data_IF_295172430207
#
_entry.id   IF_295172430207
#
_cell.length_a   1.000
_cell.length_b   1.000
_cell.length_c   1.000
_cell.angle_alpha   90.00
_cell.angle_beta   90.00
_cell.angle_gamma   90.00
#
_symmetry.space_group_name_H-M   'P 1'
#
loop_
_entity.id
_entity.type
_entity.pdbx_description
1 polymer ?
#
# COMPACT_ATOMS: atom_id res chain seq x y z
N UNK A 1 -12.60 -35.47 5.67
CA UNK A 1 -13.24 -34.42 4.68
C UNK A 1 -12.93 -32.96 5.12
N UNK A 2 -11.55 -32.26 4.73
CA UNK A 2 -11.17 -31.11 5.75
C UNK A 2 -12.16 -29.86 4.37
N UNK A 3 -12.85 -28.89 4.65
CA UNK A 3 -13.29 -28.24 4.00
C UNK A 3 -12.34 -27.00 3.75
N UNK A 4 -11.90 -27.17 2.39
CA UNK A 4 -11.25 -25.68 2.63
C UNK A 4 -11.06 -24.13 2.88
N UNK A 5 -10.71 -23.77 3.61
CA UNK A 5 -11.10 -22.34 3.78
C UNK A 5 -10.49 -21.51 2.92
N UNK A 6 -11.19 -20.71 2.17
CA UNK A 6 -10.86 -19.65 1.04
C UNK A 6 -10.08 -18.36 1.72
N UNK A 7 -9.08 -18.13 1.33
CA UNK A 7 -7.91 -17.22 1.47
C UNK A 7 -8.63 -15.69 1.59
N UNK A 8 -9.81 -15.33 1.64
CA UNK A 8 -10.64 -13.95 2.21
C UNK A 8 -11.38 -13.71 3.03
N UNK A 9 -10.98 -14.56 4.55
CA UNK A 9 -11.72 -14.47 5.68
C UNK A 9 -10.92 -14.30 6.94
N UNK A 10 -10.53 -13.18 7.11
CA UNK A 10 -10.37 -13.04 8.93
C UNK A 10 -10.92 -12.91 9.55
N UNK A 11 -11.95 -13.97 10.43
CA UNK A 11 -13.30 -13.80 10.92
C UNK A 11 -12.68 -13.34 13.02
N UNK A 12 -12.99 -12.31 13.50
CA UNK A 12 -12.95 -11.87 14.52
C UNK A 12 -14.20 -12.71 15.27
N UNK A 13 -13.52 -13.52 16.26
CA UNK A 13 -14.93 -14.29 17.07
C UNK A 13 -15.56 -13.03 18.01
N UNK A 14 -16.91 -13.10 17.58
CA UNK A 14 -18.00 -12.64 18.43
C UNK A 14 -19.35 -12.38 18.25
N UNK A 15 -20.16 -13.00 18.91
CA UNK A 15 -21.37 -12.43 19.07
C UNK A 15 -22.30 -14.06 18.17
N UNK A 16 -22.87 -15.16 18.85
CA UNK A 16 -23.92 -15.73 18.02
C UNK A 16 -24.96 -14.65 17.23
N UNK A 17 -25.74 -15.43 16.40
CA UNK A 17 -26.97 -14.83 15.64
C UNK A 17 -27.53 -16.24 15.42
N UNK A 18 -28.27 -17.11 15.49
CA UNK A 18 -29.38 -17.99 14.68
C UNK A 18 -30.34 -16.83 13.87
N UNK A 19 -30.02 -17.35 12.49
CA UNK A 19 -30.55 -17.75 11.40
C UNK A 19 -31.82 -18.04 11.35
N UNK A 20 -33.08 -17.47 11.20
CA UNK A 20 -35.07 -18.01 11.03
C UNK A 20 -35.36 -18.14 9.52
N UNK A 21 -35.24 -18.41 8.49
CA UNK A 21 -35.58 -18.22 7.27
C UNK A 21 -36.78 -19.23 7.22
N UNK A 22 -38.29 -18.09 6.93
CA UNK A 22 -39.36 -18.61 6.27
C UNK A 22 -40.37 -17.42 6.06
N UNK A 23 -40.56 -17.14 4.36
CA UNK A 23 -41.26 -15.98 3.81
C UNK A 23 -41.05 -15.26 3.05
N UNK A 24 -39.69 -15.21 2.03
CA UNK A 24 -39.16 -14.00 1.96
C UNK A 24 -38.99 -14.07 0.26
N UNK A 25 -39.74 -15.05 -0.30
CA UNK A 25 -39.91 -15.67 -1.79
C UNK A 25 -40.76 -15.32 -2.24
N UNK A 26 -42.48 -14.87 -1.64
CA UNK A 26 -43.47 -14.32 -2.23
C UNK A 26 -43.71 -13.19 -2.35
N UNK A 27 -42.63 -12.21 -1.27
CA UNK A 27 -42.95 -10.84 -1.85
C UNK A 27 -41.96 -10.09 -2.74
N UNK A 28 -40.78 -10.85 -3.60
CA UNK A 28 -39.90 -10.65 -4.45
C UNK A 28 -40.47 -11.06 -5.71
N UNK A 29 -41.66 -11.42 -5.46
CA UNK A 29 -42.08 -11.61 -7.18
C UNK A 29 -43.07 -10.79 -7.37
N UNK A 30 -43.59 -10.08 -6.82
CA UNK A 30 -44.73 -8.96 -6.37
C UNK A 30 -44.32 -7.52 -7.36
N UNK A 31 -42.49 -7.26 -6.26
CA UNK A 31 -42.27 -6.16 -6.44
C UNK A 31 -41.45 -6.61 -7.97
N UNK A 32 -40.66 -7.32 -8.28
CA UNK A 32 -40.64 -7.89 -9.72
C UNK A 32 -41.45 -7.37 -10.65
N UNK A 33 -43.02 -7.94 -10.83
CA UNK A 33 -43.67 -7.46 -11.81
C UNK A 33 -43.87 -5.55 -12.01
N UNK A 34 -43.89 -5.03 -10.93
CA UNK A 34 -44.02 -3.48 -11.25
C UNK A 34 -42.77 -2.62 -11.20
N UNK A 35 -41.44 -3.18 -11.27
CA UNK A 35 -40.05 -2.33 -11.92
C UNK A 35 -40.04 -2.78 -13.12
N UNK A 36 -40.96 -3.65 -13.51
CA UNK A 36 -40.74 -3.63 -15.46
C UNK A 36 -41.87 -3.07 -16.22
N UNK A 37 -42.85 -3.36 -15.23
CA UNK A 37 -44.28 -2.38 -16.05
C UNK A 37 -43.41 -0.84 -15.81
N UNK A 38 -42.96 -0.20 -14.93
CA UNK A 38 -42.09 1.28 -14.75
C UNK A 38 -41.23 1.58 -16.02
N UNK A 39 -40.24 0.03 -16.14
CA UNK A 39 -38.99 0.48 -17.12
C UNK A 39 -39.79 0.40 -18.38
N UNK A 40 -41.01 0.06 -19.10
CA UNK A 40 -41.37 0.06 -19.82
C UNK A 40 -42.64 1.62 -20.37
N UNK A 41 -42.96 1.46 -19.51
CA UNK A 41 -43.21 3.21 -19.40
C UNK A 41 -41.97 3.92 -19.39
N UNK A 42 -41.06 4.58 -18.98
CA UNK A 42 -39.58 4.81 -19.15
C UNK A 42 -39.18 4.89 -20.62
N UNK A 43 -39.04 3.75 -20.65
CA UNK A 43 -38.67 3.57 -22.06
C UNK A 43 -39.35 4.58 -23.43
N UNK A 44 -41.05 4.01 -23.18
CA UNK A 44 -41.66 4.64 -24.08
C UNK A 44 -41.92 6.44 -24.03
N UNK A 45 -41.75 6.83 -22.65
CA UNK A 45 -41.53 7.96 -22.47
C UNK A 45 -40.27 8.69 -22.97
N UNK A 46 -39.38 8.29 -22.76
CA UNK A 46 -37.98 8.77 -23.77
C UNK A 46 -38.08 8.29 -25.03
N UNK A 47 -38.55 7.60 -25.49
CA UNK A 47 -38.54 7.12 -26.95
C UNK A 47 -39.46 8.17 -27.44
N UNK A 48 -40.43 8.84 -27.00
CA UNK A 48 -41.38 10.02 -27.76
C UNK A 48 -40.31 11.58 -27.44
N UNK A 49 -39.64 11.19 -26.95
CA UNK A 49 -38.58 13.10 -26.96
C UNK A 49 -37.41 12.93 -27.60
N UNK A 50 -37.25 13.03 -28.89
CA UNK A 50 -36.31 13.34 -29.48
C UNK A 50 -37.00 13.48 -31.41
N UNK A 51 -36.84 14.87 -31.25
CA UNK A 51 -36.85 15.72 -32.68
C UNK A 51 -35.83 17.04 -32.27
N UNK A 52 -35.38 17.32 -32.55
CA UNK A 52 -34.67 18.83 -33.29
C UNK A 52 -33.15 18.58 -33.24
N UNK A 53 -33.36 18.99 -34.76
CA UNK A 53 -32.13 19.68 -35.34
C UNK A 53 -30.57 19.42 -35.36
N UNK A 54 -29.49 18.83 -36.19
CA UNK A 54 -28.29 19.00 -36.34
C UNK A 54 -28.36 20.15 -36.46
N UNK A 55 -27.33 20.80 -35.80
CA UNK A 55 -26.36 22.63 -36.11
C UNK A 55 -24.93 22.21 -35.71
N UNK A 56 -24.38 22.06 -36.76
CA UNK A 56 -22.99 22.19 -36.66
C UNK A 56 -22.22 23.05 -35.91
N UNK A 57 -22.02 23.42 -34.56
CA UNK A 57 -20.74 23.91 -34.36
C UNK A 57 -19.90 23.66 -34.38
N UNK A 58 -18.55 24.34 -35.18
CA UNK A 58 -17.03 24.34 -35.33
C UNK A 58 -16.70 24.44 -33.73
N UNK A 59 -16.19 23.56 -32.85
CA UNK A 59 -15.30 23.34 -32.07
C UNK A 59 -14.04 23.84 -32.01
N UNK A 60 -13.80 24.84 -31.51
CA UNK A 60 -12.40 25.69 -31.02
C UNK A 60 -12.05 25.07 -30.16
N UNK A 61 -10.94 24.22 -29.91
CA UNK A 61 -10.32 23.83 -29.04
C UNK A 61 -9.85 24.53 -28.02
N UNK A 62 -10.49 24.14 -26.86
CA UNK A 62 -9.62 24.78 -25.85
C UNK A 62 -8.64 23.86 -25.36
N UNK A 63 -7.45 24.48 -25.41
CA UNK A 63 -5.90 24.46 -24.83
C UNK A 63 -6.03 23.97 -23.49
N UNK A 64 -6.20 22.93 -23.26
CA UNK A 64 -6.16 22.13 -21.90
C UNK A 64 -4.70 22.86 -21.03
N UNK A 65 -5.19 23.85 -20.35
CA UNK A 65 -4.42 24.33 -19.64
C UNK A 65 -3.95 23.33 -18.58
N UNK A 66 -2.29 23.77 -18.38
CA UNK A 66 -1.17 22.97 -17.97
C UNK A 66 -1.68 23.67 -16.78
N UNK A 67 -2.48 22.69 -15.68
CA UNK A 67 -1.81 22.90 -14.18
C UNK A 67 -0.87 23.04 -13.89
N UNK A 68 -0.26 24.64 -13.32
CA UNK A 68 1.29 24.48 -13.42
C UNK A 68 1.42 23.70 -11.89
N UNK A 69 1.72 22.09 -11.98
CA UNK A 69 1.71 22.19 -10.86
C UNK A 69 2.68 22.76 -9.54
N UNK A 70 1.67 23.01 -8.32
CA UNK A 70 2.29 23.48 -7.33
C UNK A 70 3.45 22.39 -6.80
N UNK A 71 4.86 22.98 -6.62
CA UNK A 71 5.60 22.39 -6.43
C UNK A 71 5.38 21.15 -5.14
N UNK A 72 5.47 20.03 -5.13
CA UNK A 72 5.18 19.23 -3.62
C UNK A 72 5.77 19.55 -2.33
N UNK A 73 5.20 19.41 -1.52
CA UNK A 73 6.09 20.42 0.02
C UNK A 73 7.05 20.20 0.65
N UNK A 74 7.66 18.70 -0.57
CA UNK A 74 8.99 17.75 0.22
C UNK A 74 10.26 18.42 -1.31
N UNK A 75 9.44 19.49 -2.37
CA UNK A 75 10.25 19.17 -3.36
C UNK A 75 12.35 19.43 -3.23
N UNK A 76 12.32 20.92 -2.53
CA UNK A 76 13.39 21.65 -2.65
C UNK A 76 14.17 20.68 -1.37
N UNK A 77 13.52 19.99 -0.44
CA UNK A 77 14.36 18.90 0.52
C UNK A 77 15.01 17.92 -0.11
N UNK A 78 13.51 16.72 -0.88
CA UNK A 78 14.37 16.21 -1.79
C UNK A 78 15.42 16.28 -2.84
N UNK A 79 15.07 17.45 -3.44
CA UNK A 79 16.52 18.09 -4.40
C UNK A 79 17.88 18.04 -3.56
N UNK A 80 17.71 18.55 -2.06
CA UNK A 80 18.97 18.41 -1.96
C UNK A 80 19.71 17.37 -1.31
N UNK A 81 19.54 16.06 -1.28
CA UNK A 81 19.79 15.00 -0.88
C UNK A 81 20.19 13.81 -1.93
N UNK A 82 20.35 14.80 -3.23
CA UNK A 82 20.57 14.20 -4.62
C UNK A 82 22.57 14.58 -4.79
N UNK A 83 23.00 15.38 -3.83
CA UNK A 83 24.51 16.22 -3.47
C UNK A 83 25.14 15.10 -2.48
N UNK A 84 24.03 14.28 -1.68
CA UNK A 84 24.82 13.58 -0.49
C UNK A 84 25.51 12.00 -0.45
N UNK A 85 26.76 12.40 -0.62
CA UNK A 85 27.70 11.06 -0.63
C UNK A 85 27.37 10.06 0.54
N UNK A 86 27.79 10.43 1.70
CA UNK A 86 27.34 9.95 3.00
C UNK A 86 26.17 8.34 2.72
N UNK A 87 26.69 7.45 3.36
CA UNK A 87 25.54 6.16 3.65
C UNK A 87 24.62 6.83 4.93
N UNK A 88 23.66 6.32 4.85
CA UNK A 88 23.07 6.99 5.93
C UNK A 88 21.36 7.37 5.64
N UNK A 89 20.78 7.48 6.76
CA UNK A 89 19.35 8.18 6.52
C UNK A 89 18.89 9.37 6.32
N UNK A 90 18.22 10.15 4.99
CA UNK A 90 18.00 11.65 5.42
C UNK A 90 16.31 11.52 6.18
N UNK A 91 15.94 12.26 7.19
CA UNK A 91 14.61 12.21 7.97
C UNK A 91 14.36 13.60 8.01
N UNK A 92 12.70 13.57 8.10
CA UNK A 92 12.25 14.86 8.18
C UNK A 92 10.90 14.66 8.21
N UNK A 93 10.59 15.62 9.38
CA UNK A 93 8.99 15.50 9.75
C UNK A 93 8.65 16.39 9.02
N UNK A 94 7.24 16.31 9.10
CA UNK A 94 6.10 16.95 8.43
C UNK A 94 4.95 17.05 9.07
N UNK A 95 3.73 17.74 9.24
CA UNK A 95 2.27 17.37 9.66
C UNK A 95 1.36 18.09 8.10
N UNK A 96 0.84 16.61 7.85
CA UNK A 96 -0.45 17.02 6.88
C UNK A 96 -1.64 16.55 7.25
N UNK A 97 -2.62 17.20 6.61
CA UNK A 97 -4.17 17.22 7.60
C UNK A 97 -4.09 16.91 9.50
N UNK A 98 -3.15 17.65 9.62
CA UNK A 98 -3.25 17.31 11.30
C UNK A 98 -2.56 15.74 11.63
N UNK A 99 -1.88 15.38 10.47
CA UNK A 99 -1.15 13.81 11.08
C UNK A 99 0.51 13.89 11.02
N UNK A 100 1.10 13.92 11.74
CA UNK A 100 2.62 13.76 12.14
C UNK A 100 3.22 12.35 10.88
N UNK A 101 4.12 13.09 10.48
CA UNK A 101 4.66 12.09 9.38
C UNK A 101 6.37 12.21 9.80
N UNK A 102 6.70 11.07 10.03
CA UNK A 102 8.33 10.72 9.75
C UNK A 102 8.63 10.61 7.96
N UNK A 103 9.71 10.98 7.65
CA UNK A 103 10.23 10.38 6.01
C UNK A 103 11.23 10.46 6.35
N UNK A 104 11.58 8.80 5.74
CA UNK A 104 13.14 8.55 5.65
C UNK A 104 13.06 7.91 4.16
N UNK A 105 14.46 8.88 3.79
CA UNK A 105 15.33 8.60 2.99
C UNK A 105 16.39 8.12 2.77
N UNK A 106 16.47 6.45 2.06
CA UNK A 106 17.39 5.57 2.62
C UNK A 106 18.91 6.28 1.48
N UNK A 107 19.77 6.65 1.41
CA UNK A 107 21.01 7.52 0.91
C UNK A 107 21.93 6.07 0.75
N UNK A 108 22.36 5.85 -0.74
CA UNK A 108 23.69 5.14 -0.71
C UNK A 108 23.96 3.73 -0.13
N UNK A 109 22.33 2.81 0.32
CA UNK A 109 22.16 1.89 0.94
C UNK A 109 21.96 1.16 -0.19
N UNK A 110 22.10 -0.34 -0.20
CA UNK A 110 21.72 -1.12 -0.37
C UNK A 110 20.39 -2.14 -0.32
N UNK A 111 19.32 -2.23 -1.05
CA UNK A 111 17.99 -2.38 -0.77
C UNK A 111 18.52 -4.02 -0.57
N UNK A 112 17.93 -4.88 0.16
CA UNK A 112 17.12 -6.25 0.30
C UNK A 112 15.59 -6.77 1.08
N UNK A 113 15.37 -7.72 1.30
CA UNK A 113 14.83 -8.51 1.95
C UNK A 113 15.46 -9.09 2.80
N UNK A 114 15.41 -9.19 4.26
CA UNK A 114 15.84 -10.48 5.20
C UNK A 114 14.77 -11.09 6.12
N UNK A 115 15.01 -11.75 6.30
CA UNK A 115 14.35 -12.69 6.98
C UNK A 115 14.70 -12.99 8.73
N UNK A 116 13.83 -13.33 9.81
CA UNK A 116 13.93 -13.06 11.11
C UNK A 116 14.50 -12.24 11.99
N UNK A 117 14.72 -12.33 13.15
CA UNK A 117 15.03 -10.93 14.08
C UNK A 117 16.27 -10.55 14.37
N UNK A 118 17.09 -11.09 13.84
CA UNK A 118 18.79 -11.16 13.63
C UNK A 118 19.38 -10.15 12.93
N UNK A 119 18.42 -9.31 12.27
CA UNK A 119 18.37 -7.83 12.10
C UNK A 119 18.47 -6.77 13.10
N UNK A 120 18.26 -7.12 14.27
CA UNK A 120 18.03 -6.11 15.42
C UNK A 120 19.31 -6.23 16.27
N UNK A 121 20.53 -7.28 15.67
CA UNK A 121 21.37 -7.18 16.06
C UNK A 121 22.72 -6.69 14.83
N UNK A 122 22.20 -6.18 13.85
CA UNK A 122 22.51 -5.95 12.46
C UNK A 122 22.45 -4.44 12.34
N UNK A 123 22.20 -3.21 13.41
CA UNK A 123 21.88 -2.31 13.41
C UNK A 123 23.67 -1.21 12.48
N UNK A 124 24.32 -1.56 12.99
CA UNK A 124 25.40 -1.46 12.26
C UNK A 124 26.28 -1.99 11.01
N UNK A 125 25.19 -2.84 10.37
CA UNK A 125 25.51 -3.04 9.21
C UNK A 125 24.09 -2.39 8.34
N UNK A 126 23.00 -1.71 9.00
CA UNK A 126 22.08 -1.31 8.42
C UNK A 126 21.73 0.13 8.74
N UNK A 127 21.53 0.98 7.23
CA UNK A 127 21.24 2.39 7.49
C UNK A 127 19.82 2.12 7.75
N UNK A 128 18.51 1.45 7.72
CA UNK A 128 17.33 1.52 7.39
C UNK A 128 16.89 0.00 7.61
N UNK A 129 15.68 -0.13 8.21
CA UNK A 129 14.76 -1.69 8.06
C UNK A 129 13.35 -1.00 8.63
N UNK A 130 12.58 -1.65 8.31
CA UNK A 130 11.10 -1.98 8.64
C UNK A 130 10.40 -3.55 8.10
N UNK A 131 9.93 -3.46 9.24
CA UNK A 131 8.90 -4.79 8.53
C UNK A 131 8.30 -4.84 7.41
N UNK A 132 8.21 -5.39 6.41
CA UNK A 132 7.38 -5.54 5.23
C UNK A 132 6.49 -5.72 4.76
N UNK A 133 6.19 -7.76 5.01
CA UNK A 133 4.93 -8.19 4.88
C UNK A 133 4.35 -8.79 6.36
N UNK A 134 2.65 -8.61 6.16
CA UNK A 134 2.34 -9.26 6.86
C UNK A 134 2.92 -10.80 7.79
N UNK A 135 2.14 -11.06 9.12
CA UNK A 135 2.45 -12.29 9.20
C UNK A 135 1.11 -12.78 9.22
N UNK A 136 0.47 -14.31 9.39
CA UNK A 136 -0.73 -14.92 9.50
C UNK A 136 -0.73 -14.89 10.75
N UNK A 137 -1.75 -14.88 11.52
CA UNK A 137 -1.84 -15.37 13.43
C UNK A 137 -1.99 -16.67 13.22
N UNK A 138 -2.74 -17.32 12.31
CA UNK A 138 -3.17 -18.49 12.06
C UNK A 138 -1.94 -19.63 11.87
N UNK A 139 -1.33 -19.55 11.43
CA UNK A 139 -0.24 -20.32 10.37
C UNK A 139 0.98 -19.96 10.96
N UNK A 140 1.78 -18.21 10.58
CA UNK A 140 2.47 -17.95 10.94
C UNK A 140 3.47 -18.10 9.61
N UNK A 141 2.79 -18.02 8.70
CA UNK A 141 3.00 -18.08 7.17
C UNK A 141 3.39 -16.62 6.67
N UNK A 142 3.74 -16.38 6.00
CA UNK A 142 3.57 -14.59 5.01
C UNK A 142 2.94 -14.42 4.68
N UNK A 143 1.97 -13.43 4.79
CA UNK A 143 0.48 -12.67 4.21
C UNK A 143 1.12 -12.11 2.49
N UNK A 144 0.49 -12.71 1.47
CA UNK A 144 0.70 -12.22 0.18
C UNK A 144 2.22 -13.04 -1.00
N UNK A 145 1.92 -12.82 -1.96
CA UNK A 145 3.25 -13.33 -2.11
C UNK A 145 5.06 -12.69 -2.02
N UNK A 146 5.75 -13.60 -1.69
CA UNK A 146 7.08 -13.13 -1.53
C UNK A 146 7.98 -14.28 -1.90
N UNK A 147 9.27 -13.27 -2.38
CA UNK A 147 10.66 -13.91 -2.85
C UNK A 147 11.51 -13.18 -2.24
N UNK A 148 12.60 -14.44 -1.73
CA UNK A 148 13.69 -13.78 -1.00
C UNK A 148 15.07 -14.73 -1.71
N UNK A 149 15.49 -13.65 -2.86
CA UNK A 149 16.73 -13.86 -3.52
C UNK A 149 16.39 -14.96 -4.47
N UNK A 150 15.16 -14.90 -4.75
CA UNK A 150 14.99 -15.57 -5.95
C UNK A 150 14.05 -16.70 -5.41
N UNK A 151 14.46 -17.29 -4.36
CA UNK A 151 13.02 -18.82 -3.41
C UNK A 151 12.22 -17.40 -3.27
N UNK A 152 11.29 -18.65 -3.66
CA UNK A 152 9.70 -18.09 -3.59
C UNK A 152 9.07 -18.74 -1.96
N UNK A 153 8.72 -17.81 -1.09
CA UNK A 153 8.63 -18.20 0.30
C UNK A 153 6.70 -18.33 0.15
N UNK A 154 5.87 -17.76 -0.28
CA UNK A 154 4.87 -17.36 -0.46
C UNK A 154 4.51 -17.36 -1.94
N UNK A 155 3.26 -17.46 -2.07
CA UNK A 155 2.39 -17.27 -3.10
C UNK A 155 0.82 -16.93 -3.20
N UNK A 156 0.43 -15.79 -2.02
CA UNK A 156 -0.52 -15.55 -1.79
C UNK A 156 -1.10 -14.10 -2.57
N UNK A 157 -2.05 -13.96 -3.52
CA UNK A 157 -2.30 -12.93 -4.50
C UNK A 157 -3.72 -12.45 -3.32
N UNK A 158 -3.75 -12.27 -2.33
CA UNK A 158 -4.92 -11.63 -1.63
C UNK A 158 -4.39 -10.17 -1.67
N UNK A 159 -3.30 -10.03 -2.11
CA UNK A 159 -2.62 -8.32 -2.21
C UNK A 159 -2.14 -7.85 -3.04
N UNK A 160 -2.66 -7.02 -3.51
CA UNK A 160 -2.40 -5.81 -4.89
C UNK A 160 -1.39 -5.27 -4.83
N UNK A 161 -1.00 -4.21 -4.08
CA UNK A 161 0.32 -3.49 -4.23
C UNK A 161 1.90 -4.69 -4.02
N UNK A 162 2.56 -3.98 -4.58
CA UNK A 162 3.83 -4.90 -4.76
C UNK A 162 4.99 -4.08 -4.36
N UNK A 163 6.28 -4.37 -4.09
CA UNK A 163 7.52 -4.30 -3.87
C UNK A 163 8.40 -4.90 -4.41
N UNK A 164 9.24 -4.74 -5.53
CA UNK A 164 10.28 -5.83 -6.06
C UNK A 164 11.39 -5.20 -6.07
N UNK A 165 12.72 -5.92 -5.83
CA UNK A 165 13.82 -5.35 -6.00
C UNK A 165 14.71 -6.11 -6.57
N UNK A 166 15.01 -5.54 -8.00
CA UNK A 166 15.70 -6.42 -8.92
C UNK A 166 17.25 -5.61 -9.29
N UNK A 167 18.25 -6.15 -9.34
CA UNK A 167 19.56 -5.84 -10.06
C UNK A 167 20.02 -4.20 -9.21
N UNK A 168 19.31 -4.58 -8.07
CA UNK A 168 19.20 -2.94 -6.49
C UNK A 168 18.49 -1.79 -7.09
N UNK A 169 17.32 -2.29 -8.09
CA UNK A 169 16.51 -0.94 -8.28
C UNK A 169 15.64 -1.81 -7.74
N UNK A 170 14.31 -0.62 -6.84
CA UNK A 170 13.58 -1.05 -6.45
C UNK A 170 12.33 -0.29 -7.01
N UNK A 171 10.95 -1.29 -7.47
CA UNK A 171 9.91 -0.72 -7.50
C UNK A 171 8.53 -1.07 -7.14
N UNK A 172 8.06 -0.06 -6.75
CA UNK A 172 6.78 -0.25 -6.05
C UNK A 172 5.60 0.10 -7.14
N UNK A 173 4.29 -0.44 -6.39
CA UNK A 173 3.42 -0.58 -7.61
C UNK A 173 2.07 -1.40 -7.18
N UNK A 174 0.87 -1.26 -7.41
CA UNK A 174 -0.42 -1.89 -7.52
C UNK A 174 -0.80 -2.57 -9.12
N UNK A 175 -0.87 -3.87 -8.68
CA UNK A 175 -0.93 -4.48 -9.76
C UNK A 175 -1.82 -6.67 -9.53
N UNK A 176 -2.64 -6.92 -10.12
CA UNK A 176 -3.01 -8.19 -9.59
C UNK A 176 -2.29 -9.20 -9.67
N UNK A 177 -1.72 -9.06 -10.85
CA UNK A 177 -0.62 -9.78 -11.62
C UNK A 177 0.68 -8.92 -12.20
N UNK A 178 1.99 -8.94 -11.49
CA UNK A 178 3.08 -8.72 -11.53
C UNK A 178 4.33 -9.85 -12.15
N UNK A 179 4.88 -9.03 -13.77
CA UNK A 179 6.03 -10.36 -14.13
C UNK A 179 7.20 -9.95 -13.48
N UNK A 180 7.28 -9.18 -12.29
CA UNK A 180 8.23 -8.72 -11.27
C UNK A 180 8.38 -9.58 -10.61
N UNK A 181 7.30 -10.96 -9.95
CA UNK A 181 7.71 -11.80 -9.48
C UNK A 181 8.39 -12.69 -9.94
N UNK A 182 7.75 -13.21 -10.88
CA UNK A 182 8.85 -14.35 -12.30
C UNK A 182 10.02 -13.61 -12.26
N UNK A 183 10.28 -12.80 -12.82
CA UNK A 183 11.54 -11.71 -12.78
C UNK A 183 12.69 -11.37 -11.54
N UNK A 184 11.55 -11.66 -10.48
CA UNK A 184 12.74 -11.48 -8.89
C UNK A 184 13.05 -13.43 -8.77
N UNK A 185 12.34 -13.74 -9.43
CA UNK A 185 12.79 -15.45 -9.09
C UNK A 185 14.01 -16.14 -10.03
N UNK A 186 13.72 -15.27 -11.46
CA UNK A 186 14.74 -15.48 -12.37
C UNK A 186 16.02 -15.22 -12.00
N UNK A 187 16.10 -13.58 -11.24
CA UNK A 187 17.45 -12.99 -11.48
C UNK A 187 17.92 -12.80 -9.83
N UNK A 188 17.44 -13.73 -8.96
CA UNK A 188 17.73 -13.53 -7.73
C UNK A 188 17.12 -12.58 -6.76
N UNK A 189 16.12 -11.87 -6.93
CA UNK A 189 15.90 -10.91 -6.61
C UNK A 189 14.65 -10.72 -5.54
N UNK A 190 14.40 -9.42 -5.16
CA UNK A 190 13.57 -9.62 -3.67
C UNK A 190 11.97 -8.96 -4.43
N UNK A 191 10.66 -9.57 -3.92
CA UNK A 191 9.45 -9.35 -4.20
C UNK A 191 8.61 -9.71 -3.22
N UNK A 192 8.13 -8.66 -2.73
CA UNK A 192 6.49 -8.86 -1.31
C UNK A 192 5.46 -8.37 -2.10
N UNK A 193 3.84 -8.45 -1.67
CA UNK A 193 3.00 -7.94 -1.69
C UNK A 193 2.46 -7.49 -0.32
N UNK A 194 1.87 -6.48 -0.27
CA UNK A 194 0.70 -5.59 0.55
C UNK A 194 -0.75 -5.08 0.33
N UNK A 195 -0.69 -4.80 1.46
CA UNK A 195 -2.19 -3.39 1.01
C UNK A 195 -1.58 -2.20 -0.05
N UNK A 196 -2.49 -1.72 -0.84
CA UNK A 196 -2.01 -1.06 -1.52
C UNK A 196 -2.50 0.27 -0.99
N UNK A 197 -1.40 1.52 -1.32
CA UNK A 197 -2.24 3.16 -0.74
C UNK A 197 -2.67 3.73 -1.61
N UNK A 198 -0.94 4.17 -2.48
CA UNK A 198 -1.84 5.08 -3.43
C UNK A 198 -1.03 4.40 -5.00
N UNK A 199 -1.71 4.47 -5.87
CA UNK A 199 -1.72 4.05 -7.37
C UNK A 199 -1.64 5.51 -8.11
N UNK A 200 -0.54 5.50 -8.55
CA UNK A 200 0.12 6.81 -9.70
C UNK A 200 -0.95 8.18 -9.26
N UNK A 201 -0.50 8.48 -8.15
CA UNK A 201 -0.93 9.74 -7.51
C UNK A 201 -2.53 9.66 -6.95
N UNK A 202 -3.35 8.56 -6.77
CA UNK A 202 -4.64 8.61 -6.60
C UNK A 202 -4.74 7.34 -5.72
N UNK A 203 -5.40 7.67 -4.11
CA UNK A 203 -5.75 7.04 -3.24
C UNK A 203 -6.41 5.48 -3.45
N UNK A 204 -6.03 4.68 -3.05
CA UNK A 204 -6.34 3.32 -3.52
C UNK A 204 -7.34 2.86 -2.18
N UNK A 205 -8.19 3.01 -2.64
CA UNK A 205 -9.54 2.52 -1.23
C UNK A 205 -9.30 1.29 -0.43
N UNK A 206 -9.40 0.91 0.60
CA UNK A 206 -9.20 0.00 1.60
C UNK A 206 -10.30 -0.22 2.83
N UNK A 207 -10.39 -1.41 3.01
CA UNK A 207 -11.34 -2.15 3.87
C UNK A 207 -10.97 -1.77 5.83
N UNK A 208 -10.03 -1.72 6.09
CA UNK A 208 -9.42 -1.80 6.71
C UNK A 208 -10.09 -0.82 8.05
N UNK A 209 -11.49 -0.67 9.12
CA UNK A 209 -11.59 0.20 9.83
C UNK A 209 -10.88 0.50 11.17
N UNK A 210 -9.83 -0.03 11.63
CA UNK A 210 -8.75 0.51 12.29
C UNK A 210 -8.29 1.53 12.37
N UNK A 211 -7.52 1.92 13.50
CA UNK A 211 -7.05 3.00 13.40
C UNK A 211 -5.45 2.54 13.88
N UNK A 212 -3.96 2.48 13.44
CA UNK A 212 -3.06 2.29 14.24
C UNK A 212 -1.76 3.20 13.54
N UNK A 213 -0.35 2.96 14.38
CA UNK A 213 0.57 3.79 13.69
C UNK A 213 0.76 3.40 12.11
N UNK A 214 0.88 4.04 11.30
CA UNK A 214 1.15 3.76 9.57
C UNK A 214 2.63 3.30 9.51
N UNK A 215 2.43 2.84 8.52
CA UNK A 215 3.75 2.78 7.47
C UNK A 215 3.55 2.54 6.19
N UNK A 216 4.52 2.82 5.24
CA UNK A 216 4.40 2.98 3.58
C UNK A 216 5.62 2.93 3.17
N UNK A 217 6.03 1.96 2.41
CA UNK A 217 7.19 2.41 1.06
C UNK A 217 6.31 2.87 0.08
N UNK A 218 6.85 4.23 -0.84
CA UNK A 218 7.01 5.29 -1.34
C UNK A 218 7.38 5.60 -2.63
N UNK A 219 7.14 6.25 -3.49
CA UNK A 219 7.78 6.31 -4.35
C UNK A 219 7.47 7.91 -4.53
N UNK A 220 8.00 9.06 -4.21
CA UNK A 220 7.98 10.20 -4.45
C UNK A 220 9.19 10.77 -4.95
N UNK A 221 8.86 11.74 -6.48
CA UNK A 221 9.86 12.74 -6.75
C UNK A 221 10.74 11.80 -7.61
N UNK A 222 10.20 10.38 -7.91
CA UNK A 222 11.32 8.97 -8.52
C UNK A 222 12.31 8.22 -7.27
N UNK A 223 12.22 8.69 -5.85
CA UNK A 223 13.15 8.60 -4.70
C UNK A 223 11.88 7.45 -4.17
N UNK A 224 12.61 6.26 -3.46
CA UNK A 224 12.10 5.40 -2.49
C UNK A 224 12.10 5.87 -1.12
N UNK A 225 10.69 5.91 -0.67
CA UNK A 225 10.77 6.68 0.99
C UNK A 225 10.05 5.94 1.88
N UNK A 226 10.56 5.66 2.81
CA UNK A 226 9.26 5.24 3.95
C UNK A 226 8.82 6.57 4.99
N UNK A 227 7.52 6.08 4.82
CA UNK A 227 6.79 7.31 5.79
C UNK A 227 6.09 6.53 7.26
N UNK A 228 6.21 7.00 7.39
CA UNK A 228 5.36 6.52 9.17
C UNK A 228 4.77 7.92 9.67
N UNK A 229 3.22 7.75 10.59
CA UNK A 229 2.59 8.13 11.73
C UNK A 229 3.11 7.82 13.05
N UNK A 230 3.35 9.14 13.47
CA UNK A 230 3.86 9.21 15.10
C UNK A 230 2.24 9.01 15.63
N UNK A 231 1.07 9.07 15.49
CA UNK A 231 -0.56 8.87 15.89
C UNK A 231 -1.15 7.84 15.00
N UNK A 232 -1.79 7.59 15.42
CA UNK A 232 -2.71 6.06 15.55
C UNK A 232 -3.58 6.39 14.10
N UNK A 233 -3.82 6.17 13.02
CA UNK A 233 -4.27 6.99 11.67
C UNK A 233 -5.33 5.53 10.79
N UNK A 234 -6.05 6.20 10.66
CA UNK A 234 -6.92 5.15 9.60
C UNK A 234 -6.22 4.84 8.28
N UNK A 235 -6.31 3.62 7.64
CA UNK A 235 -4.97 3.51 6.72
C UNK A 235 -5.59 4.56 5.43
N UNK A 236 -7.13 5.30 5.51
CA UNK A 236 -7.48 6.06 3.86
C UNK A 236 -6.96 7.41 4.69
N UNK A 237 -6.71 7.83 6.08
CA UNK A 237 -6.45 9.47 6.17
C UNK A 237 -4.95 8.96 6.29
N UNK A 238 -4.36 8.17 6.18
CA UNK A 238 -2.66 7.96 6.02
C UNK A 238 -2.35 7.61 4.70
N UNK A 239 -3.01 6.97 3.79
CA UNK A 239 -2.77 7.17 2.45
C UNK A 239 -3.35 8.45 1.74
N UNK A 240 -3.85 9.27 2.32
CA UNK A 240 -4.67 10.90 1.84
C UNK A 240 -3.22 12.04 2.25
N UNK A 241 -2.65 11.52 3.40
CA UNK A 241 -1.53 12.21 3.22
C UNK A 241 -0.24 11.92 2.86
N UNK A 242 0.03 10.92 2.31
CA UNK A 242 1.03 10.32 1.38
C UNK A 242 0.72 10.81 -0.13
N UNK A 243 -1.27 11.21 -0.66
CA UNK A 243 -1.22 11.47 -1.78
C UNK A 243 -0.93 12.88 -1.83
N UNK A 244 -1.04 14.19 -0.65
CA UNK A 244 -0.87 15.32 -0.65
C UNK A 244 0.10 15.66 -0.31
N UNK A 245 1.61 14.74 0.14
CA UNK A 245 3.09 14.93 0.44
C UNK A 245 3.66 14.94 -1.21
N UNK A 246 2.99 14.58 -1.73
CA UNK A 246 3.35 13.90 -3.50
C UNK A 246 3.88 12.62 -4.33
N UNK A 247 3.29 11.97 -2.88
CA UNK A 247 3.36 9.96 -3.75
C UNK A 247 2.93 9.99 -4.60
N UNK A 248 3.65 9.32 -5.80
CA UNK A 248 2.92 8.94 -6.62
C UNK A 248 2.44 7.10 -6.95
N UNK A 249 3.53 6.38 -5.91
CA UNK A 249 2.94 4.85 -5.94
C UNK A 249 3.03 4.66 -4.32
N UNK A 250 2.24 3.93 -3.50
CA UNK A 250 2.88 3.46 -2.27
C UNK A 250 2.19 2.02 -1.86
N UNK A 251 2.49 1.14 -1.01
CA UNK A 251 1.87 0.27 -0.22
C UNK A 251 2.27 0.66 1.35
N UNK A 252 1.48 -0.57 1.96
CA UNK A 252 1.61 -0.39 3.42
C UNK A 252 2.64 -1.09 3.70
N UNK A 253 3.65 -0.76 4.74
CA UNK A 253 4.19 -2.07 5.73
C UNK A 253 3.74 -2.33 6.88
N UNK A 254 4.10 -3.16 7.81
CA UNK A 254 3.88 -3.69 9.05
C UNK A 254 4.08 -2.18 9.52
N UNK A 255 2.64 -1.59 10.33
CA UNK A 255 2.62 -0.90 11.16
C UNK A 255 2.38 -1.00 12.61
N UNK A 256 1.60 -0.33 13.35
CA UNK A 256 1.41 -0.37 15.30
C UNK A 256 3.24 -0.40 15.42
N UNK A 257 3.49 -1.21 16.45
CA UNK A 257 4.59 -1.07 17.10
C UNK A 257 5.32 -2.62 16.61
N UNK A 258 5.53 -2.35 15.04
CA UNK A 258 6.20 -3.48 14.77
C UNK A 258 7.76 -2.68 14.64
N UNK A 259 8.36 -3.13 14.55
CA UNK A 259 9.90 -2.94 14.87
C UNK A 259 10.07 -2.14 13.57
N UNK A 260 11.07 -1.28 13.57
CA UNK A 260 11.86 -0.69 12.46
C UNK A 260 12.96 -0.02 13.46
N UNK A 261 14.14 0.56 12.45
CA UNK A 261 15.27 1.06 13.01
C UNK A 261 15.60 2.01 11.64
N UNK A 262 16.31 3.33 12.50
CA UNK A 262 17.45 4.35 11.03
C UNK A 262 18.42 4.75 11.54
N UNK A 263 19.57 4.46 11.03
CA UNK A 263 20.67 4.91 11.51
C UNK A 263 20.53 6.96 10.33
N UNK A 264 20.53 7.64 11.39
CA UNK A 264 21.02 9.09 9.97
C UNK A 264 21.73 9.54 9.97
N UNK A 265 22.42 10.32 8.96
CA UNK A 265 23.84 10.56 7.88
C UNK A 265 24.29 11.01 9.25
N UNK A 266 23.95 11.44 10.26
CA UNK A 266 25.20 11.81 11.26
C UNK A 266 25.65 10.14 12.46
N UNK A 267 24.70 9.03 12.08
CA UNK A 267 25.28 8.02 12.54
C UNK A 267 24.42 7.63 13.72
N UNK A 268 23.93 8.79 14.01
CA UNK A 268 23.03 8.36 14.88
C UNK A 268 21.72 7.26 14.91
N UNK A 269 22.24 6.37 16.03
CA UNK A 269 20.80 4.99 15.72
C UNK A 269 19.13 5.70 15.90
N UNK A 270 17.97 4.87 15.80
CA UNK A 270 16.72 5.62 15.87
C UNK A 270 16.45 4.29 16.08
N UNK A 271 15.71 3.79 17.14
CA UNK A 271 15.14 2.72 17.66
C UNK A 271 13.42 2.94 17.33
N UNK A 272 12.63 1.95 16.37
CA UNK A 272 11.27 2.48 16.22
C UNK A 272 10.28 1.26 16.60
N UNK A 273 8.99 1.72 17.25
CA UNK A 273 8.38 0.40 17.72
C UNK A 273 8.95 -0.82 19.22
N UNK A 274 8.05 -1.35 18.75
CA UNK A 274 8.56 -2.35 20.16
C UNK A 274 9.55 -3.48 19.78
N UNK A 275 10.69 -3.24 20.38
CA UNK A 275 11.77 -4.16 20.55
C UNK A 275 12.14 -5.17 21.54
N UNK A 276 11.25 -5.43 22.01
CA UNK A 276 11.12 -6.83 23.05
C UNK A 276 9.93 -7.69 22.51
N UNK A 277 9.75 -7.93 21.65
CA UNK A 277 8.71 -8.74 20.93
C UNK A 277 9.60 -10.27 20.81
N UNK A 278 7.97 -10.93 20.65
CA UNK A 278 8.48 -12.41 20.43
C UNK A 278 8.80 -12.82 19.41
N UNK A 279 9.81 -13.62 18.95
CA UNK A 279 10.54 -14.15 17.50
C UNK A 279 9.82 -15.09 16.75
N UNK A 280 9.41 -14.56 15.93
CA UNK A 280 8.49 -15.43 14.50
C UNK A 280 9.45 -15.49 13.57
N UNK A 281 9.74 -17.57 13.09
CA UNK A 281 10.78 -17.24 11.97
C UNK A 281 10.28 -16.71 10.42
N UNK A 282 9.44 -16.23 10.20
CA UNK A 282 8.70 -15.74 9.08
C UNK A 282 8.77 -14.10 8.82
N UNK A 283 9.01 -13.56 10.26
CA UNK A 283 9.12 -11.89 9.92
C UNK A 283 10.39 -11.73 9.30
N UNK A 284 9.90 -10.51 8.54
CA UNK A 284 10.13 -10.22 7.19
C UNK A 284 10.88 -8.33 7.27
N UNK A 285 11.81 -8.23 6.68
CA UNK A 285 12.11 -6.80 7.06
C UNK A 285 12.62 -6.44 5.19
N UNK A 286 11.87 -5.20 4.84
CA UNK A 286 12.93 -4.80 4.17
C UNK A 286 13.75 -3.92 4.74
N UNK A 287 15.11 -3.71 4.05
CA UNK A 287 16.53 -3.83 4.46
C UNK A 287 16.94 -2.60 3.25
N UNK A 288 18.33 -1.81 4.16
CA UNK A 288 19.22 -0.51 3.55
C UNK A 288 20.14 -1.37 3.86
N UNK A 289 21.30 -1.77 3.41
CA UNK A 289 22.88 -2.54 3.70
C UNK A 289 23.46 -0.99 3.73
N UNK A 290 24.78 -1.14 4.96
CA UNK A 290 25.78 -0.04 4.12
C UNK A 290 26.70 -0.93 2.77
#
# INVERSE_FOLDING_TARGET
MKEDIKDTEIRIIGANKKDSKKNTILILCIIGGLCIALLVGLVWHLSTREKTDIESGIYEQEETSRQQLQPHPLRGWLCNLDTIQTTGTAIKDSIVNDIPLHIYVPLNGKPRLTLGYDIMNRCDENILFFQAADIRADNKNIVGAFVLEGEVLSRGLSKRGYCAIIDGKIEVGVADNSPLFEEATEKNGYFFRQFPLVDNGILVENTIKTKSMRRGICELEGKIVIVTTDTPESLHDFAQALVDIGTTNAIYLVGSDAIGWACDIQGNGIEIGAWDKRQYKNVNFITWGK
#
